data_IF_288843088492
#
_entry.id   IF_288843088492
#
_cell.length_a   1.000
_cell.length_b   1.000
_cell.length_c   1.000
_cell.angle_alpha   90.00
_cell.angle_beta   90.00
_cell.angle_gamma   90.00
#
_symmetry.space_group_name_H-M   'P 1'
#
loop_
_entity.id
_entity.type
_entity.pdbx_description
1 polymer ?
#
# COMPACT_ATOMS: atom_id res chain seq x y z
N UNK A 1 20.76 -3.04 12.91
CA UNK A 1 19.30 -2.51 12.71
C UNK A 1 18.59 -1.96 14.11
N UNK A 2 17.24 -1.27 14.30
CA UNK A 2 16.44 -1.26 14.88
C UNK A 2 15.15 -1.76 14.23
N UNK A 3 13.81 -1.90 14.92
CA UNK A 3 12.48 -2.56 14.53
C UNK A 3 12.36 -1.22 13.22
N UNK A 4 12.80 0.34 13.50
CA UNK A 4 12.31 1.14 12.62
C UNK A 4 13.16 1.70 11.64
N UNK A 5 14.69 1.30 11.87
CA UNK A 5 15.59 1.13 10.59
C UNK A 5 15.59 0.61 9.46
N UNK A 6 14.32 -1.35 9.80
CA UNK A 6 14.45 -2.50 9.36
C UNK A 6 13.27 -1.88 8.21
N UNK A 7 12.41 -1.49 9.18
CA UNK A 7 10.81 -0.84 8.30
C UNK A 7 11.03 -0.11 7.43
N UNK A 8 12.10 1.20 7.81
CA UNK A 8 12.50 2.21 6.68
C UNK A 8 13.07 1.78 5.69
N UNK A 9 13.74 0.73 5.75
CA UNK A 9 14.48 0.29 4.70
C UNK A 9 13.95 -0.35 3.42
N UNK A 10 12.43 -1.29 4.62
CA UNK A 10 11.56 -2.20 3.88
C UNK A 10 11.00 -1.24 2.87
N UNK A 11 10.20 -0.11 3.67
CA UNK A 11 9.01 0.71 3.07
C UNK A 11 9.61 1.72 1.65
N UNK A 12 11.08 1.87 1.84
CA UNK A 12 11.93 2.06 0.61
C UNK A 12 12.51 1.61 -0.56
N UNK A 13 12.46 0.09 -0.26
CA UNK A 13 13.24 -1.02 -1.30
C UNK A 13 12.03 -1.51 -2.12
N UNK A 14 10.86 -1.64 -1.77
CA UNK A 14 9.84 -2.70 -2.15
C UNK A 14 9.69 -1.99 -3.26
N UNK A 15 9.11 -3.46 -4.23
CA UNK A 15 8.80 -3.03 -5.22
C UNK A 15 6.90 -2.99 -5.31
N UNK A 16 6.70 -1.81 -5.91
CA UNK A 16 5.11 -1.79 -5.68
C UNK A 16 4.58 -1.63 -7.16
N UNK A 17 5.26 -2.26 -8.62
CA UNK A 17 4.79 -2.12 -9.77
C UNK A 17 4.89 -1.13 -10.10
N UNK A 18 4.69 -1.03 -11.57
CA UNK A 18 4.83 0.11 -12.58
C UNK A 18 6.07 0.63 -12.77
N UNK A 19 6.94 0.19 -12.27
CA UNK A 19 8.32 0.81 -12.36
C UNK A 19 8.41 1.75 -10.54
N UNK A 20 7.76 1.46 -9.99
CA UNK A 20 7.74 2.21 -8.70
C UNK A 20 8.55 1.41 -7.49
N UNK A 21 9.54 1.99 -7.04
CA UNK A 21 10.36 1.24 -5.34
C UNK A 21 9.78 1.90 -4.38
N UNK A 22 9.51 1.73 -3.48
CA UNK A 22 9.20 2.48 -2.19
C UNK A 22 7.70 3.16 -2.17
N UNK A 23 7.29 3.32 -0.90
CA UNK A 23 6.37 3.42 -1.21
C UNK A 23 5.86 4.60 -1.33
N UNK A 24 6.67 5.77 -1.13
CA UNK A 24 7.14 7.35 -1.38
C UNK A 24 6.29 7.16 -3.17
N UNK A 25 7.51 6.90 -3.89
CA UNK A 25 7.30 6.47 -5.69
C UNK A 25 5.83 5.62 -5.70
N UNK A 26 5.39 5.20 -5.18
CA UNK A 26 4.36 4.51 -5.60
C UNK A 26 2.88 5.24 -4.80
N UNK A 27 2.78 5.96 -4.09
CA UNK A 27 1.92 6.80 -3.88
C UNK A 27 1.78 8.12 -4.94
N UNK A 28 3.00 8.52 -5.26
CA UNK A 28 2.99 9.41 -5.99
C UNK A 28 2.11 9.08 -7.23
N UNK A 29 2.99 7.71 -7.88
CA UNK A 29 2.95 7.30 -8.95
C UNK A 29 1.30 7.02 -9.42
N UNK A 30 0.60 6.64 -8.06
CA UNK A 30 -1.07 5.64 -8.26
C UNK A 30 -2.38 6.61 -7.76
N UNK A 31 -1.53 8.37 -6.94
CA UNK A 31 -2.49 8.81 -6.27
C UNK A 31 -1.93 10.40 -6.12
N UNK A 32 -0.98 10.54 -6.86
CA UNK A 32 -0.31 11.94 -7.11
C UNK A 32 0.22 12.70 -5.61
N UNK A 33 0.25 12.17 -4.60
CA UNK A 33 0.27 12.58 -3.19
C UNK A 33 1.45 11.84 -2.37
N UNK A 34 1.86 12.72 -1.44
CA UNK A 34 3.32 11.93 -0.49
C UNK A 34 2.71 10.74 0.26
N UNK A 35 3.28 9.95 0.64
CA UNK A 35 3.16 8.40 1.49
C UNK A 35 2.85 9.16 3.01
N UNK A 36 2.91 10.53 3.05
CA UNK A 36 2.69 10.63 4.25
C UNK A 36 1.37 11.29 4.30
N UNK A 37 0.49 11.34 3.28
CA UNK A 37 -1.02 12.16 3.36
C UNK A 37 -1.99 10.99 3.08
N UNK A 38 -1.39 9.71 2.65
CA UNK A 38 -2.14 9.22 2.21
C UNK A 38 -3.19 7.97 3.03
N UNK A 39 -4.67 8.03 2.73
CA UNK A 39 -5.43 7.44 3.79
C UNK A 39 -5.83 6.02 3.93
N UNK A 40 -6.54 5.53 4.80
CA UNK A 40 -6.75 4.39 5.14
C UNK A 40 -6.59 3.19 3.86
N UNK A 41 -7.88 3.76 2.66
CA UNK A 41 -7.88 3.67 1.54
C UNK A 41 -6.79 2.86 0.85
N UNK A 42 -5.99 4.23 0.42
CA UNK A 42 -4.96 4.10 -0.37
C UNK A 42 -3.63 3.79 0.00
N UNK A 43 -3.60 4.00 1.59
CA UNK A 43 -2.60 2.93 1.85
C UNK A 43 -2.68 1.51 2.18
N UNK A 44 -4.17 1.00 2.17
CA UNK A 44 -4.18 -0.59 1.99
C UNK A 44 -3.96 -1.31 0.39
N UNK A 45 -4.47 -0.31 -0.75
CA UNK A 45 -4.07 -0.55 -1.82
C UNK A 45 -2.49 -0.33 -1.98
N UNK A 46 -1.86 0.29 -1.47
CA UNK A 46 -0.13 0.14 -1.35
C UNK A 46 0.14 -1.45 -0.65
N UNK A 47 -0.19 -1.15 0.09
CA UNK A 47 -0.08 -2.69 1.03
C UNK A 47 -0.44 -3.81 0.47
N UNK A 48 -1.30 -3.96 -0.44
CA UNK A 48 -1.92 -4.62 -1.00
C UNK A 48 -0.99 -5.03 -1.98
N UNK A 49 -0.03 -4.27 -2.89
CA UNK A 49 0.76 -4.50 -4.35
C UNK A 49 2.28 -5.44 -3.57
N UNK A 50 2.04 -5.36 -2.40
CA UNK A 50 3.46 -6.19 -1.89
C UNK A 50 3.15 -7.75 -2.32
N UNK A 51 1.94 -8.16 -2.50
CA UNK A 51 1.64 -9.49 -2.58
C UNK A 51 1.58 -10.15 -4.47
N UNK A 52 1.61 -9.20 -5.47
CA UNK A 52 1.88 -9.54 -6.48
C UNK A 52 1.68 -8.35 -7.24
N UNK A 53 2.84 -6.97 -7.17
CA UNK A 53 2.87 -5.61 -7.40
C UNK A 53 1.87 -5.60 -9.07
N UNK A 54 2.39 -6.47 -9.75
CA UNK A 54 1.74 -6.74 -11.39
C UNK A 54 0.62 -6.98 -11.20
N UNK A 55 0.19 -7.59 -10.59
CA UNK A 55 -1.31 -8.33 -10.71
C UNK A 55 -2.48 -7.16 -9.95
N UNK A 56 -1.71 -6.85 -8.80
CA UNK A 56 -2.98 -5.69 -8.10
C UNK A 56 -2.39 -4.43 -8.55
N UNK A 57 -1.49 -4.28 -9.43
CA UNK A 57 -1.64 -2.82 -9.58
C UNK A 57 -3.29 -2.09 -9.98
N UNK A 58 -3.10 -0.96 -9.59
CA UNK A 58 -4.43 -0.21 -10.02
C UNK A 58 -5.03 0.05 -12.08
N UNK A 59 -3.55 0.05 -12.02
CA UNK A 59 -3.32 0.47 -13.63
C UNK A 59 -3.63 -0.85 -14.47
N UNK A 60 -3.02 -1.95 -13.98
CA UNK A 60 -3.69 -3.70 -14.32
C UNK A 60 -5.30 -3.86 -14.38
N UNK A 61 -5.63 -3.76 -13.28
CA UNK A 61 -7.02 -3.69 -12.97
C UNK A 61 -7.75 -3.41 -11.39
N UNK A 62 -8.31 -2.61 -11.81
CA UNK A 62 -8.74 -1.33 -10.29
C UNK A 62 -9.12 -2.30 -9.51
N UNK A 63 -10.96 -3.13 -9.89
CA UNK A 63 -11.59 -3.69 -9.52
C UNK A 63 -10.47 -4.92 -8.18
N UNK A 64 -9.45 -5.55 -8.60
CA UNK A 64 -9.42 -6.45 -8.34
C UNK A 64 -7.91 -5.70 -6.91
N UNK A 65 -8.01 -4.37 -7.64
CA UNK A 65 -6.84 -3.85 -6.53
C UNK A 65 -7.40 -3.15 -5.53
N UNK A 66 -9.08 -2.98 -5.40
CA UNK A 66 -9.82 -2.34 -4.54
C UNK A 66 -10.32 -3.68 -3.68
N UNK A 67 -10.54 -5.13 -4.15
CA UNK A 67 -11.09 -5.94 -3.78
C UNK A 67 -9.45 -6.50 -3.03
N UNK A 68 -8.36 -5.97 -2.99
CA UNK A 68 -7.44 -6.85 -2.59
C UNK A 68 -7.04 -5.66 -1.74
N UNK A 69 -7.45 -4.67 -1.39
CA UNK A 69 -7.25 -3.56 -0.18
C UNK A 69 -8.30 -3.63 0.83
N UNK A 70 -9.54 -3.75 0.42
CA UNK A 70 -10.63 -4.46 1.01
C UNK A 70 -10.28 -5.74 2.09
N UNK A 71 -9.32 -6.55 1.90
CA UNK A 71 -8.99 -7.23 2.86
C UNK A 71 -7.78 -6.90 3.77
N UNK A 72 -7.17 -5.81 3.20
CA UNK A 72 -6.14 -5.15 4.26
C UNK A 72 -6.87 -4.45 5.00
N UNK A 73 -8.43 -3.70 4.68
CA UNK A 73 -9.08 -3.06 5.44
C UNK A 73 -9.58 -3.49 6.57
N UNK A 74 -10.21 -4.74 6.35
CA UNK A 74 -10.86 -5.42 6.95
C UNK A 74 -9.68 -6.23 8.34
N UNK A 75 -8.70 -6.20 7.37
CA UNK A 75 -7.04 -7.00 9.00
C UNK A 75 -7.32 -5.86 9.72
N UNK A 76 -7.10 -4.70 9.13
CA UNK A 76 -7.07 -3.52 9.61
C UNK A 76 -7.95 -2.93 11.11
N UNK A 77 -9.11 -3.69 10.38
CA UNK A 77 -10.38 -3.42 11.47
C UNK A 77 -10.38 -4.09 12.28
N UNK A 78 -10.37 -5.75 12.07
CA UNK A 78 -10.13 -6.57 13.21
C UNK A 78 -8.99 -6.84 14.29
N UNK A 79 -8.15 -6.15 13.50
CA UNK A 79 -6.80 -5.84 14.98
C UNK A 79 -6.79 -4.35 15.54
N UNK A 80 -7.93 -3.81 15.25
CA UNK A 80 -8.17 -2.85 15.81
C UNK A 80 -7.35 -1.21 15.82
N UNK A 81 -6.74 -1.04 14.58
CA UNK A 81 -5.98 0.08 13.96
C UNK A 81 -7.00 0.62 13.27
N UNK A 82 -8.00 0.37 12.65
CA UNK A 82 -9.72 1.18 12.27
C UNK A 82 -10.49 1.12 12.90
N UNK A 83 -11.54 2.34 12.88
CA UNK A 83 -12.68 1.94 13.58
C UNK A 83 -13.77 2.16 12.56
N UNK A 84 -15.28 1.75 13.10
CA UNK A 84 -16.10 2.08 12.06
C UNK A 84 -16.14 3.72 12.24
N UNK A 85 -16.74 4.18 10.97
CA UNK A 85 -17.14 5.29 10.59
C UNK A 85 -18.13 6.24 11.51
#
# INVERSE_FOLDING_TARGET
FSKDEILTLYLNRAYLGAGARGFEAAAQRYFGKSANEVGPAEAAMLAGLLKAPTRYAPTANLKRSQDRAAVVLGLMHDQSYLTDA
#
